data_IF_190433898561
#
_entry.id   IF_190433898561
#
_cell.length_a   1.000
_cell.length_b   1.000
_cell.length_c   1.000
_cell.angle_alpha   90.00
_cell.angle_beta   90.00
_cell.angle_gamma   90.00
#
_symmetry.space_group_name_H-M   'P 1'
#
loop_
_entity.id
_entity.type
_entity.pdbx_description
1 polymer ?
#
# COMPACT_ATOMS: atom_id res chain seq x y z
N UNK A 1 -18.81 -42.47 43.44
CA UNK A 1 -19.56 -41.45 43.26
C UNK A 1 -19.05 -40.22 43.15
N UNK A 2 -18.76 -39.45 42.19
CA UNK A 2 -18.21 -38.25 41.15
C UNK A 2 -18.21 -37.21 42.29
N UNK A 3 -17.54 -35.85 42.15
CA UNK A 3 -17.66 -35.82 40.69
C UNK A 3 -15.83 -35.07 40.57
N UNK A 4 -14.90 -34.65 39.32
CA UNK A 4 -13.83 -33.97 39.18
C UNK A 4 -14.60 -32.66 39.15
N UNK A 5 -13.67 -31.93 39.75
CA UNK A 5 -13.79 -29.93 39.50
C UNK A 5 -12.52 -30.35 38.38
N UNK A 6 -12.63 -29.95 37.08
CA UNK A 6 -11.77 -29.81 36.02
C UNK A 6 -12.75 -28.10 35.73
N UNK A 7 -11.56 -27.40 36.08
CA UNK A 7 -11.17 -26.00 35.68
C UNK A 7 -11.43 -26.34 34.62
N UNK A 8 -12.48 -25.80 33.77
CA UNK A 8 -12.46 -25.32 32.06
C UNK A 8 -11.66 -23.80 31.79
N UNK A 9 -10.50 -23.77 31.58
CA UNK A 9 -9.71 -22.80 31.10
C UNK A 9 -10.84 -22.35 30.41
N UNK A 10 -11.20 -21.19 30.21
CA UNK A 10 -11.79 -20.39 28.96
C UNK A 10 -10.81 -20.02 27.89
N UNK A 11 -10.46 -20.63 27.34
CA UNK A 11 -9.76 -20.61 25.86
C UNK A 11 -10.91 -19.02 25.78
N UNK A 12 -10.45 -17.89 25.61
CA UNK A 12 -10.77 -16.66 25.25
C UNK A 12 -10.59 -16.50 23.55
N UNK A 13 -11.68 -16.63 23.33
CA UNK A 13 -11.88 -16.59 21.82
C UNK A 13 -12.26 -15.52 21.29
N UNK A 14 -10.96 -15.40 19.95
CA UNK A 14 -11.75 -14.05 19.31
C UNK A 14 -10.84 -12.88 19.69
N UNK A 15 -9.39 -12.76 19.69
CA UNK A 15 -8.22 -11.46 18.93
C UNK A 15 -8.72 -10.64 18.33
N UNK A 16 -9.19 -8.99 18.30
CA UNK A 16 -9.11 -8.55 17.14
C UNK A 16 -8.40 -8.45 15.87
N UNK A 17 -8.66 -7.94 14.81
CA UNK A 17 -7.72 -7.80 14.34
C UNK A 17 -6.15 -7.05 14.08
N UNK A 18 -6.31 -5.96 14.82
CA UNK A 18 -5.58 -5.17 15.20
C UNK A 18 -4.75 -5.75 16.38
N UNK A 19 -5.16 -6.46 17.40
CA UNK A 19 -3.94 -7.43 18.13
C UNK A 19 -3.86 -8.83 17.30
N UNK A 20 -4.11 -9.38 16.35
CA UNK A 20 -3.38 -10.27 15.13
C UNK A 20 -2.07 -9.44 14.48
N UNK A 21 -2.84 -8.55 14.03
CA UNK A 21 -1.82 -7.29 13.42
C UNK A 21 -0.63 -7.28 14.79
N UNK A 22 -0.54 -6.91 15.45
CA UNK A 22 0.36 -6.37 16.46
C UNK A 22 1.18 -7.32 16.86
N UNK A 23 0.70 -8.77 17.13
CA UNK A 23 1.57 -9.54 17.64
C UNK A 23 2.23 -10.53 16.89
N UNK A 24 2.02 -10.26 15.54
CA UNK A 24 2.85 -10.37 14.36
C UNK A 24 3.94 -9.18 13.56
N UNK A 25 4.35 -8.42 14.63
CA UNK A 25 4.70 -7.08 14.17
C UNK A 25 4.38 -6.50 13.12
N UNK A 26 3.15 -6.57 12.90
CA UNK A 26 2.56 -5.80 11.88
C UNK A 26 1.79 -4.97 12.32
N UNK A 27 2.82 -3.55 12.98
CA UNK A 27 2.18 -2.37 13.54
C UNK A 27 1.93 -1.68 12.10
N UNK A 28 0.31 -1.20 12.03
CA UNK A 28 -0.15 -0.54 10.72
C UNK A 28 0.04 0.78 10.66
N UNK A 29 1.16 1.91 11.62
CA UNK A 29 1.47 3.03 11.45
C UNK A 29 2.69 2.89 10.93
N UNK A 30 3.43 1.90 10.91
CA UNK A 30 4.56 1.26 11.17
C UNK A 30 4.71 0.92 9.11
N UNK A 31 4.03 -0.11 9.20
CA UNK A 31 3.61 0.01 7.57
C UNK A 31 3.02 0.84 6.75
N UNK A 32 2.20 2.07 7.02
CA UNK A 32 2.08 3.31 6.34
C UNK A 32 3.34 4.14 6.60
N UNK A 33 4.18 4.03 7.30
CA UNK A 33 5.80 4.98 6.79
C UNK A 33 6.24 4.19 6.36
N UNK A 34 6.50 2.67 6.26
CA UNK A 34 7.56 2.11 5.51
C UNK A 34 6.70 1.95 4.13
N UNK A 35 5.13 2.12 3.88
CA UNK A 35 4.98 2.01 2.20
C UNK A 35 5.28 3.95 1.84
N UNK A 36 5.31 4.79 2.59
CA UNK A 36 5.59 6.09 2.08
C UNK A 36 6.97 6.25 1.71
N UNK A 37 7.74 5.36 3.09
CA UNK A 37 9.49 5.28 2.41
C UNK A 37 9.48 5.25 1.13
N UNK A 38 8.77 3.52 1.15
CA UNK A 38 9.50 2.61 -0.68
C UNK A 38 8.83 4.12 -1.58
N UNK A 39 7.57 4.06 -1.72
CA UNK A 39 7.17 4.77 -2.86
C UNK A 39 7.94 6.64 -2.91
N UNK A 40 8.68 6.90 -1.30
CA UNK A 40 9.59 8.26 -1.74
C UNK A 40 10.85 8.04 -2.33
N UNK A 41 11.12 6.46 -2.16
CA UNK A 41 12.59 5.86 -3.27
C UNK A 41 12.12 5.17 -4.56
N UNK A 42 10.99 5.27 -4.96
CA UNK A 42 10.70 4.40 -6.02
C UNK A 42 10.64 5.62 -7.41
N UNK A 43 11.75 4.67 -8.35
CA UNK A 43 12.32 5.34 -9.68
C UNK A 43 11.05 5.81 -9.85
N UNK A 44 11.47 7.47 -10.58
CA UNK A 44 10.23 7.92 -11.17
C UNK A 44 9.87 7.69 -13.04
N UNK A 45 9.25 7.12 -12.92
CA UNK A 45 8.88 6.28 -14.11
C UNK A 45 7.78 6.81 -14.68
N UNK A 46 7.96 7.28 -15.92
CA UNK A 46 6.51 7.72 -16.45
C UNK A 46 7.26 8.82 -17.45
N UNK A 47 6.02 8.88 -18.66
CA UNK A 47 6.25 9.93 -19.52
C UNK A 47 6.12 11.46 -19.05
N UNK A 48 5.81 11.66 -18.11
CA UNK A 48 5.43 12.38 -17.59
C UNK A 48 7.42 13.02 -16.81
N UNK A 49 7.95 12.59 -16.62
CA UNK A 49 9.41 12.89 -15.92
C UNK A 49 10.33 13.11 -17.03
N UNK A 50 9.48 12.47 -18.56
CA UNK A 50 10.74 12.78 -19.76
C UNK A 50 9.92 14.69 -20.21
N UNK A 51 8.94 14.59 -19.80
CA UNK A 51 8.25 15.98 -20.00
C UNK A 51 8.43 17.23 -18.89
N UNK A 52 9.17 16.62 -18.01
CA UNK A 52 9.19 17.77 -16.76
C UNK A 52 10.49 18.98 -17.53
N UNK A 53 10.99 18.46 -18.39
CA UNK A 53 11.56 19.38 -19.24
C UNK A 53 10.61 20.26 -20.41
N UNK A 54 9.21 19.77 -20.38
CA UNK A 54 8.62 20.14 -21.48
C UNK A 54 6.77 20.80 -20.47
N UNK A 55 6.41 21.79 -21.16
CA UNK A 55 5.27 22.50 -21.63
C UNK A 55 4.11 21.85 -19.97
N UNK A 56 3.30 22.50 -19.98
CA UNK A 56 2.29 22.32 -19.14
C UNK A 56 1.01 21.22 -19.99
N UNK A 57 0.65 21.82 -21.45
CA UNK A 57 0.08 21.11 -22.12
C UNK A 57 0.47 19.56 -22.14
N UNK A 58 2.04 19.14 -22.58
CA UNK A 58 2.21 17.57 -21.91
C UNK A 58 1.30 17.17 -21.33
N UNK A 59 1.91 17.74 -19.79
CA UNK A 59 1.55 17.27 -18.71
C UNK A 59 0.17 16.83 -19.05
N UNK A 60 -0.96 17.62 -19.10
CA UNK A 60 -2.64 17.75 -19.24
C UNK A 60 -2.25 16.40 -20.27
N UNK A 61 -1.94 16.64 -21.24
CA UNK A 61 -2.38 15.50 -22.23
C UNK A 61 -1.94 13.68 -21.92
N UNK A 62 -0.73 14.00 -21.10
CA UNK A 62 -0.65 12.71 -20.74
C UNK A 62 -1.43 12.41 -19.52
N UNK A 63 -2.16 13.43 -18.62
CA UNK A 63 -3.22 12.83 -17.90
C UNK A 63 -4.27 12.73 -18.24
N UNK A 64 -4.72 13.14 -19.51
CA UNK A 64 -5.75 12.67 -20.37
C UNK A 64 -5.19 11.35 -20.89
N UNK A 65 -4.62 11.36 -21.13
CA UNK A 65 -4.03 9.69 -21.68
C UNK A 65 -3.96 8.61 -20.48
N UNK A 66 -3.97 8.61 -19.42
CA UNK A 66 -3.62 8.09 -18.19
C UNK A 66 -5.20 7.93 -17.89
N UNK A 67 -6.33 9.04 -17.98
CA UNK A 67 -7.42 9.20 -17.77
C UNK A 67 -8.82 8.34 -17.89
N UNK A 68 -7.98 8.22 -19.80
CA UNK A 68 -8.87 7.31 -21.02
C UNK A 68 -8.36 5.80 -20.65
N UNK A 69 -7.67 5.43 -19.66
CA UNK A 69 -6.85 4.07 -20.09
C UNK A 69 -8.04 3.38 -19.20
N UNK A 70 -8.35 2.29 -20.21
CA UNK A 70 -9.21 1.07 -19.86
C UNK A 70 -8.58 0.16 -18.40
N UNK A 71 -7.41 -0.15 -18.07
CA UNK A 71 -7.08 -0.29 -17.35
C UNK A 71 -6.71 0.06 -16.19
N UNK A 72 -6.57 -1.02 -15.13
CA UNK A 72 -6.50 -0.04 -13.80
C UNK A 72 -4.90 0.44 -13.94
N UNK A 73 -4.31 1.74 -13.46
CA UNK A 73 -3.47 2.28 -12.86
C UNK A 73 -2.55 1.01 -12.34
N UNK A 74 -1.17 0.98 -12.67
CA UNK A 74 -0.31 0.78 -12.08
C UNK A 74 -0.13 1.55 -10.96
N UNK A 75 0.77 1.07 -9.73
CA UNK A 75 1.45 2.07 -8.93
C UNK A 75 1.91 3.21 -9.34
N UNK A 76 3.32 2.94 -10.45
CA UNK A 76 4.17 3.88 -11.11
C UNK A 76 3.37 4.86 -12.00
N UNK A 77 1.88 4.67 -12.13
CA UNK A 77 1.38 5.32 -13.25
C UNK A 77 0.38 6.21 -12.11
N UNK A 78 -0.28 5.57 -11.41
CA UNK A 78 -0.76 6.29 -10.10
C UNK A 78 -0.11 7.58 -9.01
N UNK A 79 1.41 7.25 -9.26
CA UNK A 79 2.57 8.31 -9.32
C UNK A 79 2.64 9.11 -9.93
N UNK A 80 2.56 9.21 -11.17
CA UNK A 80 2.85 9.59 -11.97
C UNK A 80 2.00 10.69 -12.06
N UNK A 81 0.54 10.43 -11.83
CA UNK A 81 -0.53 11.14 -11.81
C UNK A 81 -0.36 12.63 -10.59
N UNK A 82 -0.27 11.94 -9.45
CA UNK A 82 0.23 13.02 -8.46
C UNK A 82 1.14 13.70 -8.48
N UNK A 83 2.53 13.07 -9.18
CA UNK A 83 3.32 14.02 -9.27
C UNK A 83 3.31 15.23 -10.21
N UNK A 84 2.44 14.78 -11.62
CA UNK A 84 2.06 15.67 -11.98
C UNK A 84 0.98 16.43 -11.82
N UNK A 85 -0.03 16.14 -10.89
CA UNK A 85 -0.93 17.08 -9.90
C UNK A 85 -0.05 18.18 -8.68
N UNK A 86 0.94 17.90 -8.64
CA UNK A 86 1.99 18.38 -7.61
C UNK A 86 2.96 19.03 -8.67
N UNK A 87 3.17 19.07 -9.98
CA UNK A 87 4.02 19.86 -10.79
C UNK A 87 2.96 20.53 -11.13
N UNK A 88 1.81 20.98 -11.58
CA UNK A 88 1.13 21.50 -11.95
C UNK A 88 0.86 23.10 -11.03
N UNK A 89 1.07 22.39 -9.93
CA UNK A 89 0.50 23.54 -8.52
C UNK A 89 1.95 24.50 -8.28
N UNK A 90 3.02 23.52 -8.22
CA UNK A 90 4.23 24.58 -8.43
C UNK A 90 4.16 25.77 -9.59
N UNK A 91 3.78 25.23 -10.89
CA UNK A 91 3.87 26.16 -12.12
C UNK A 91 3.14 26.70 -12.01
N UNK A 92 2.13 27.44 -10.45
CA UNK A 92 1.05 28.07 -10.34
C UNK A 92 -0.03 28.13 -11.50
N UNK A 93 -0.28 26.80 -11.57
CA UNK A 93 -1.33 26.35 -12.92
C UNK A 93 -2.66 25.61 -12.18
N UNK A 94 -2.79 25.79 -10.70
CA UNK A 94 -3.64 24.86 -9.78
C UNK A 94 -4.80 24.66 -10.71
N UNK A 95 -5.23 23.21 -10.73
CA UNK A 95 -6.72 22.88 -11.29
C UNK A 95 -7.13 21.70 -9.66
N UNK A 96 -8.28 22.46 -9.31
CA UNK A 96 -8.77 21.95 -8.31
C UNK A 96 -9.27 20.62 -8.50
N UNK A 97 -9.67 19.80 -9.60
CA UNK A 97 -10.01 18.49 -9.93
C UNK A 97 -8.33 17.54 -10.42
N UNK A 98 -7.32 18.28 -10.57
CA UNK A 98 -6.60 17.54 -10.71
C UNK A 98 -5.92 17.37 -9.46
N UNK A 99 -5.33 18.30 -8.65
CA UNK A 99 -5.01 17.94 -6.95
C UNK A 99 -5.80 17.09 -6.52
N UNK A 100 -6.77 16.91 -6.45
CA UNK A 100 -7.94 16.26 -6.04
C UNK A 100 -7.43 14.65 -6.61
N UNK A 101 -7.40 14.83 -8.00
CA UNK A 101 -6.88 13.15 -8.93
C UNK A 101 -5.91 12.85 -8.14
N UNK A 102 -4.63 13.42 -7.90
CA UNK A 102 -3.34 13.75 -7.67
C UNK A 102 -3.24 13.30 -6.50
N UNK A 103 -4.04 13.25 -5.60
CA UNK A 103 -4.33 12.81 -3.72
C UNK A 103 -4.50 11.51 -4.10
N UNK A 104 -5.70 11.48 -4.55
CA UNK A 104 -6.32 9.71 -4.55
C UNK A 104 -5.32 8.79 -5.28
N UNK A 105 -4.92 8.90 -6.24
CA UNK A 105 -4.01 8.08 -6.95
C UNK A 105 -2.61 8.21 -6.56
N UNK A 106 -1.90 8.75 -5.02
CA UNK A 106 -0.75 8.61 -4.46
C UNK A 106 -1.48 8.25 -3.00
N UNK A 107 -2.93 8.43 -2.30
CA UNK A 107 -3.82 7.52 -1.45
C UNK A 107 -3.21 6.21 -1.94
N UNK A 108 -4.44 5.88 -3.50
CA UNK A 108 -4.39 4.43 -3.95
C UNK A 108 -2.85 3.91 -4.38
N UNK A 109 -1.27 4.41 -4.42
CA UNK A 109 -0.50 3.50 -4.79
C UNK A 109 -0.12 3.16 -3.38
N UNK A 110 -0.17 3.57 -2.48
CA UNK A 110 0.43 3.51 -1.14
C UNK A 110 -0.38 2.37 -0.29
N UNK A 111 -1.49 2.66 -0.52
CA UNK A 111 -2.67 1.29 -0.26
C UNK A 111 -1.80 -0.14 -0.82
N UNK A 112 -2.04 0.22 -2.31
CA UNK A 112 -1.17 -0.99 -3.13
C UNK A 112 0.21 -1.47 -2.39
N UNK A 113 0.53 -0.55 -1.88
CA UNK A 113 2.51 -1.22 -1.54
C UNK A 113 2.15 -1.74 -0.13
N UNK A 114 0.88 -1.22 0.54
CA UNK A 114 0.87 -2.16 1.69
C UNK A 114 -0.09 -3.40 2.37
N UNK A 115 -0.64 -3.56 0.95
CA UNK A 115 -1.44 -5.15 0.42
C UNK A 115 -0.13 -5.51 0.03
N UNK A 116 1.00 -5.54 -0.75
CA UNK A 116 2.05 -5.63 -1.55
C UNK A 116 3.07 -6.62 0.01
N UNK A 117 3.01 -5.57 0.94
CA UNK A 117 4.03 -5.76 1.95
C UNK A 117 3.18 -6.93 3.35
N UNK A 118 1.78 -6.35 3.16
CA UNK A 118 1.02 -7.50 3.70
C UNK A 118 1.08 -8.92 3.28
N UNK A 119 0.44 -8.88 1.74
CA UNK A 119 0.62 -10.01 0.86
C UNK A 119 2.26 -10.90 1.33
N UNK A 120 3.28 -10.05 1.48
CA UNK A 120 4.94 -10.66 1.69
C UNK A 120 4.86 -11.21 2.52
N UNK A 121 4.52 -10.16 3.88
CA UNK A 121 4.21 -10.90 5.47
C UNK A 121 3.71 -12.04 5.87
N UNK A 122 2.87 -12.59 4.67
CA UNK A 122 1.56 -13.20 5.22
C UNK A 122 2.06 -14.56 4.58
N UNK A 123 2.43 -14.72 3.88
CA UNK A 123 3.32 -15.61 2.84
C UNK A 123 5.11 -16.02 3.75
N UNK A 124 5.26 -15.08 4.43
CA UNK A 124 6.34 -15.52 5.42
C UNK A 124 5.89 -16.32 6.84
N UNK A 125 4.96 -16.09 7.02
CA UNK A 125 3.97 -16.66 8.45
C UNK A 125 3.81 -17.78 8.03
N UNK A 126 3.18 -17.83 7.05
CA UNK A 126 2.79 -19.58 6.18
C UNK A 126 4.21 -20.55 6.28
N UNK A 127 5.16 -20.13 5.53
CA UNK A 127 6.45 -20.68 5.74
C UNK A 127 6.87 -21.21 7.20
N UNK A 128 7.17 -19.99 7.90
CA UNK A 128 7.46 -20.06 9.18
C UNK A 128 6.60 -21.38 10.09
N UNK A 129 4.85 -21.37 9.88
CA UNK A 129 4.12 -22.10 9.77
C UNK A 129 4.41 -23.90 9.39
N UNK A 130 4.46 -23.96 8.05
CA UNK A 130 5.01 -24.88 8.06
C UNK A 130 6.30 -25.63 8.27
N UNK A 131 7.22 -24.85 8.63
CA UNK A 131 8.66 -25.25 8.97
C UNK A 131 8.77 -25.80 10.63
N UNK A 132 7.97 -24.77 11.45
CA UNK A 132 7.61 -25.33 12.95
C UNK A 132 6.99 -27.05 13.05
N UNK A 133 5.79 -27.00 12.26
CA UNK A 133 5.31 -28.12 12.28
C UNK A 133 6.21 -29.72 11.85
N UNK A 134 7.28 -29.58 10.48
CA UNK A 134 8.20 -30.01 10.45
C UNK A 134 9.03 -30.36 11.62
N UNK A 135 10.02 -29.41 12.23
CA UNK A 135 10.51 -29.85 13.45
C UNK A 135 10.04 -30.04 14.74
N UNK A 136 8.66 -29.87 14.83
CA UNK A 136 7.71 -30.57 15.54
C UNK A 136 7.33 -32.00 15.79
N UNK A 137 7.36 -32.59 14.41
CA UNK A 137 6.91 -33.98 14.48
C UNK A 137 7.78 -34.96 14.43
N UNK A 138 8.51 -34.95 15.23
CA UNK A 138 9.98 -35.97 15.56
C UNK A 138 9.16 -36.98 16.49
#
# INVERSE_FOLDING_TARGET
MNAECSVIEKRDSTKTHEQILEENEIDTKSLSLRAAEELSKAPKIGEIYNEVEADVKNIEKRLKYLSHKLQMLSINEANEIADAAYLLRLLRKPNHEIEMAGQMAHRGALLMLQAEMLSSKGKELLEQSKNKLKFTML
#
